data_IF_733253502050
#
_entry.id   IF_733253502050
#
_cell.length_a   1.000
_cell.length_b   1.000
_cell.length_c   1.000
_cell.angle_alpha   90.00
_cell.angle_beta   90.00
_cell.angle_gamma   90.00
#
_symmetry.space_group_name_H-M   'P 1'
#
loop_
_entity.id
_entity.type
_entity.pdbx_description
1 polymer ?
#
# COMPACT_ATOMS: atom_id res chain seq x y z
N UNK A 1 -24.43 -8.92 11.20
CA UNK A 1 -25.26 -7.80 11.33
C UNK A 1 -26.60 -7.84 10.34
N UNK A 2 -27.34 -7.31 10.22
CA UNK A 2 -28.92 -7.23 9.28
C UNK A 2 -29.21 -6.05 9.65
N UNK A 3 -29.13 -4.76 8.79
CA UNK A 3 -29.67 -3.47 9.00
C UNK A 3 -30.32 -3.12 7.53
N UNK A 4 -31.91 -2.93 7.80
CA UNK A 4 -32.46 -2.39 6.74
C UNK A 4 -32.90 -0.77 7.01
N UNK A 5 -33.00 -0.30 6.05
CA UNK A 5 -32.73 1.01 5.43
C UNK A 5 -34.20 0.90 4.58
N UNK A 6 -35.24 2.11 4.88
CA UNK A 6 -36.40 1.94 3.86
C UNK A 6 -36.42 3.46 3.18
N UNK A 7 -35.92 3.33 1.61
CA UNK A 7 -36.03 4.54 0.93
C UNK A 7 -37.25 4.82 0.12
N UNK A 8 -38.48 5.70 -0.17
CA UNK A 8 -39.66 5.64 -0.45
C UNK A 8 -40.53 4.43 -0.22
N UNK A 9 -40.94 3.56 -1.48
CA UNK A 9 -41.42 2.04 -1.47
C UNK A 9 -40.44 1.30 -1.60
N UNK A 10 -39.13 1.59 -1.54
CA UNK A 10 -37.94 0.48 -1.65
C UNK A 10 -37.26 0.13 -0.25
N UNK A 11 -36.83 -1.31 -0.03
CA UNK A 11 -36.34 -1.47 1.35
C UNK A 11 -35.22 -2.20 0.94
N UNK A 12 -34.18 -1.92 1.12
CA UNK A 12 -32.90 -2.24 1.34
C UNK A 12 -32.26 -3.15 2.88
N UNK A 13 -31.68 -4.22 2.21
CA UNK A 13 -30.84 -4.84 3.75
C UNK A 13 -29.25 -4.82 3.27
N UNK A 14 -28.83 -4.38 4.41
CA UNK A 14 -27.40 -3.86 4.13
C UNK A 14 -27.48 -5.31 4.96
N UNK A 15 -26.66 -5.86 4.59
CA UNK A 15 -25.97 -7.49 5.22
C UNK A 15 -24.42 -7.79 4.78
N UNK A 16 -23.53 -8.55 5.78
CA UNK A 16 -21.83 -9.15 5.20
C UNK A 16 -21.05 -7.71 5.32
N UNK A 17 -20.27 -8.04 4.06
CA UNK A 17 -19.67 -7.39 3.95
C UNK A 17 -20.06 -5.49 3.70
N UNK A 18 -20.98 -4.98 3.21
CA UNK A 18 -21.71 -4.03 2.86
C UNK A 18 -22.10 -3.64 4.29
N UNK A 19 -22.13 -4.29 5.46
CA UNK A 19 -22.68 -3.87 6.79
C UNK A 19 -20.94 -3.22 7.59
N UNK A 20 -19.77 -4.24 7.13
CA UNK A 20 -18.96 -3.57 8.17
C UNK A 20 -18.24 -2.86 7.00
N UNK A 21 -18.41 -2.64 5.92
CA UNK A 21 -17.96 -1.51 5.41
C UNK A 21 -18.13 -0.25 5.59
N UNK A 22 -19.66 -0.08 5.43
CA UNK A 22 -20.19 0.66 6.66
C UNK A 22 -20.24 1.34 7.74
N UNK A 23 -19.90 0.63 8.37
CA UNK A 23 -19.10 0.83 9.72
C UNK A 23 -17.76 1.03 9.77
N UNK A 24 -17.07 0.66 9.22
CA UNK A 24 -15.13 0.94 9.04
C UNK A 24 -15.53 2.40 8.25
N UNK A 25 -16.40 3.10 7.36
CA UNK A 25 -16.21 4.23 6.81
C UNK A 25 -16.66 5.35 7.58
N UNK A 26 -17.58 4.89 9.26
CA UNK A 26 -18.31 5.60 9.67
C UNK A 26 -19.71 6.58 9.20
N UNK A 27 -20.11 5.53 8.27
CA UNK A 27 -21.09 5.59 7.17
C UNK A 27 -23.18 5.84 8.29
N UNK A 28 -22.98 6.84 8.25
CA UNK A 28 -24.17 6.78 9.06
C UNK A 28 -25.88 6.88 8.13
N UNK A 29 -26.74 6.70 8.62
CA UNK A 29 -28.02 5.99 8.05
C UNK A 29 -28.58 7.39 7.17
N UNK A 30 -28.17 7.75 7.50
CA UNK A 30 -28.94 9.64 7.20
C UNK A 30 -28.47 9.34 5.23
N UNK A 31 -26.50 9.70 5.71
CA UNK A 31 -26.25 9.44 4.83
C UNK A 31 -25.97 8.66 3.56
N UNK A 32 -26.66 7.48 3.96
CA UNK A 32 -26.79 6.32 3.66
C UNK A 32 -28.08 6.04 2.32
N UNK A 33 -28.93 6.76 3.54
CA UNK A 33 -30.32 6.89 2.47
C UNK A 33 -30.41 8.65 1.38
N UNK A 34 -29.29 9.14 1.76
CA UNK A 34 -29.18 10.39 0.48
C UNK A 34 -28.75 9.95 -0.10
N UNK A 35 -27.88 9.00 -0.06
CA UNK A 35 -26.80 8.13 -1.16
C UNK A 35 -27.88 7.03 -2.06
N UNK A 36 -28.80 6.81 -1.46
CA UNK A 36 -29.68 6.42 -2.36
C UNK A 36 -30.84 6.99 -2.65
N UNK A 37 -31.05 7.84 -2.34
CA UNK A 37 -32.06 8.74 -2.91
C UNK A 37 -31.30 9.45 -4.14
N UNK A 38 -29.93 9.83 -3.91
CA UNK A 38 -29.41 10.00 -5.67
C UNK A 38 -28.96 9.52 -6.10
N UNK A 39 -29.52 8.21 -6.47
CA UNK A 39 -29.88 6.75 -7.41
C UNK A 39 -28.36 5.85 -7.23
N UNK A 40 -27.54 5.69 -6.08
CA UNK A 40 -26.43 5.11 -6.02
C UNK A 40 -26.96 3.80 -5.78
N UNK A 41 -26.48 2.81 -6.28
CA UNK A 41 -26.22 1.64 -5.87
C UNK A 41 -26.12 1.36 -4.07
N UNK A 42 -26.74 0.26 -3.43
CA UNK A 42 -26.25 -0.49 -1.89
C UNK A 42 -24.98 -0.19 -1.58
N UNK A 43 -24.84 -1.56 -3.23
CA UNK A 43 -23.17 -1.28 -2.64
C UNK A 43 -21.68 -0.02 -2.60
N UNK A 44 -22.24 0.95 -3.45
CA UNK A 44 -21.67 1.82 -4.13
C UNK A 44 -21.82 3.05 -2.22
N UNK A 45 -23.29 2.83 -1.98
CA UNK A 45 -23.33 3.76 -1.16
C UNK A 45 -22.71 3.32 0.65
N UNK A 46 -22.30 2.00 0.27
CA UNK A 46 -21.39 1.73 1.55
C UNK A 46 -19.83 1.57 1.17
N UNK A 47 -19.85 1.65 0.08
CA UNK A 47 -18.08 1.34 -0.06
C UNK A 47 -17.63 2.82 -0.34
N UNK A 48 -18.44 3.51 -0.91
CA UNK A 48 -17.55 5.39 -1.23
C UNK A 48 -17.50 6.23 0.03
N UNK A 49 -16.54 6.72 0.60
CA UNK A 49 -16.00 7.17 1.99
C UNK A 49 -17.09 8.29 2.09
N UNK A 50 -17.26 9.42 3.12
CA UNK A 50 -18.18 10.53 3.02
C UNK A 50 -17.45 11.47 2.19
N UNK A 51 -17.82 12.48 1.91
CA UNK A 51 -17.88 13.53 0.90
C UNK A 51 -17.17 13.40 -0.32
N UNK A 52 -17.01 11.95 -0.59
CA UNK A 52 -16.22 11.72 -2.40
C UNK A 52 -17.62 11.65 -2.73
N UNK A 53 -17.68 11.43 -4.39
CA UNK A 53 -18.59 11.33 -5.36
C UNK A 53 -18.10 9.71 -5.83
N UNK A 54 -19.25 9.04 -6.33
CA UNK A 54 -18.77 7.81 -6.86
C UNK A 54 -17.66 7.50 -8.08
N UNK A 55 -17.96 8.42 -8.74
CA UNK A 55 -17.16 8.79 -9.83
C UNK A 55 -15.59 8.87 -9.58
N UNK A 56 -15.29 9.84 -8.85
CA UNK A 56 -14.50 10.39 -8.10
C UNK A 56 -13.13 9.46 -7.20
N UNK A 57 -14.11 8.33 -6.67
CA UNK A 57 -13.45 7.59 -5.82
C UNK A 57 -12.80 6.54 -7.09
N UNK A 58 -13.72 6.36 -7.89
CA UNK A 58 -13.10 5.19 -9.25
C UNK A 58 -11.62 5.85 -10.02
N UNK A 59 -11.72 7.14 -9.83
CA UNK A 59 -10.69 8.16 -11.17
C UNK A 59 -9.65 7.96 -9.42
N UNK A 60 -9.71 8.01 -8.51
CA UNK A 60 -9.12 8.62 -7.84
C UNK A 60 -8.10 6.59 -7.26
N UNK A 61 -9.25 5.56 -7.44
CA UNK A 61 -8.30 4.38 -7.49
C UNK A 61 -7.21 4.18 -8.65
N UNK A 62 -7.87 4.53 -9.46
CA UNK A 62 -6.94 5.22 -11.19
C UNK A 62 -5.78 5.35 -10.92
N UNK A 63 -5.90 6.54 -10.55
CA UNK A 63 -4.33 7.38 -10.36
C UNK A 63 -3.80 6.95 -9.46
N UNK A 64 -3.99 6.07 -8.20
CA UNK A 64 -3.35 5.08 -6.91
C UNK A 64 -2.42 4.46 -7.95
N UNK A 65 -3.34 3.42 -8.57
CA UNK A 65 -2.53 2.25 -9.33
C UNK A 65 -1.75 3.02 -10.36
N UNK A 66 -1.73 3.94 -11.53
CA UNK A 66 -1.12 4.61 -11.88
C UNK A 66 0.35 4.88 -11.15
N UNK A 67 -0.18 5.41 -10.40
CA UNK A 67 1.48 5.79 -9.27
C UNK A 67 2.19 4.64 -8.98
N UNK A 68 1.33 3.59 -8.26
CA UNK A 68 1.95 2.66 -8.00
C UNK A 68 2.58 1.64 -9.03
N UNK A 69 2.11 1.68 -9.85
CA UNK A 69 2.56 0.87 -11.30
C UNK A 69 4.07 1.97 -11.89
N UNK A 70 4.17 3.08 -12.06
CA UNK A 70 5.30 3.75 -12.13
C UNK A 70 6.24 3.68 -11.47
N UNK A 71 5.77 3.50 -10.20
CA UNK A 71 7.03 3.54 -8.75
C UNK A 71 7.69 2.54 -8.76
N UNK A 72 7.20 1.55 -9.19
CA UNK A 72 7.52 -0.27 -9.61
C UNK A 72 7.97 -0.47 -10.65
N UNK A 73 7.51 0.27 -11.86
CA UNK A 73 8.43 0.06 -12.92
C UNK A 73 10.11 1.03 -13.01
N UNK A 74 9.90 2.07 -12.17
CA UNK A 74 10.93 2.82 -12.20
C UNK A 74 12.32 2.37 -11.19
N UNK A 75 11.29 1.50 -10.18
CA UNK A 75 12.46 0.40 -9.44
C UNK A 75 13.09 -0.86 -9.91
N UNK A 76 11.87 -1.11 -11.04
CA UNK A 76 12.74 -2.74 -11.55
C UNK A 76 13.40 -1.98 -12.40
N UNK A 77 13.51 -0.90 -12.81
CA UNK A 77 14.54 -0.26 -14.42
C UNK A 77 15.77 0.26 -13.37
N UNK A 78 15.66 0.77 -12.27
CA UNK A 78 16.98 1.24 -11.75
C UNK A 78 17.51 0.23 -11.40
N UNK A 79 17.33 -1.14 -10.67
CA UNK A 79 17.72 -2.61 -10.38
C UNK A 79 18.15 -2.93 -11.40
N UNK A 80 17.53 -2.89 -12.93
CA UNK A 80 18.18 -3.96 -13.81
C UNK A 80 19.54 -3.11 -14.65
N UNK A 81 19.46 -1.67 -14.21
CA UNK A 81 20.16 -0.45 -14.74
C UNK A 81 21.89 -0.96 -13.89
N UNK A 82 21.51 -1.22 -12.55
CA UNK A 82 22.23 -1.18 -11.39
C UNK A 82 22.95 -2.89 -11.63
N UNK A 83 22.34 -4.04 -11.81
CA UNK A 83 23.07 -5.18 -12.44
C UNK A 83 24.03 -4.86 -14.26
N UNK A 84 23.18 -4.06 -14.33
CA UNK A 84 23.50 -3.74 -16.46
C UNK A 84 25.52 -3.40 -15.79
N UNK A 85 25.24 -2.26 -15.16
CA UNK A 85 26.41 -1.25 -14.55
C UNK A 85 27.59 -2.14 -13.62
N UNK A 86 26.94 -2.92 -12.97
CA UNK A 86 27.96 -3.85 -12.00
C UNK A 86 27.31 -4.80 -11.69
N UNK A 87 27.52 -6.30 -12.82
CA UNK A 87 27.51 -7.43 -12.71
C UNK A 87 27.95 -8.45 -11.65
N UNK A 88 29.29 -7.75 -11.42
CA UNK A 88 30.13 -8.24 -10.21
C UNK A 88 29.69 -8.38 -8.87
N UNK A 89 28.50 -7.71 -9.01
CA UNK A 89 27.95 -7.79 -7.48
C UNK A 89 27.11 -9.02 -7.45
N UNK A 90 26.01 -9.11 -8.44
CA UNK A 90 25.33 -10.59 -8.89
C UNK A 90 25.35 -11.44 -9.18
N UNK A 91 26.96 -11.55 -10.40
CA UNK A 91 27.47 -12.89 -10.76
C UNK A 91 28.19 -14.15 -9.81
N UNK A 92 28.44 -13.50 -8.78
CA UNK A 92 28.98 -14.26 -7.63
C UNK A 92 30.57 -13.98 -7.53
N UNK A 93 30.92 -12.74 -8.63
CA UNK A 93 32.90 -12.54 -8.84
C UNK A 93 33.25 -12.50 -7.12
N UNK A 94 34.32 -13.31 -7.00
CA UNK A 94 34.84 -12.92 -5.77
C UNK A 94 35.36 -11.68 -5.69
N UNK A 95 34.87 -10.60 -4.65
CA UNK A 95 34.99 -9.72 -4.00
C UNK A 95 36.43 -9.19 -3.56
N UNK A 96 37.54 -8.79 -4.34
CA UNK A 96 38.79 -8.39 -3.52
C UNK A 96 38.05 -7.55 -2.28
N UNK A 97 38.61 -7.94 -1.19
CA UNK A 97 38.44 -6.77 0.13
C UNK A 97 39.93 -6.74 1.30
N UNK A 98 41.08 -6.80 0.12
CA UNK A 98 42.36 -6.94 1.01
C UNK A 98 42.07 -5.50 2.28
N UNK A 99 43.03 -5.92 3.12
CA UNK A 99 42.23 -4.84 5.08
C UNK A 99 44.22 -3.98 4.35
N UNK A 100 43.45 -2.48 4.35
CA UNK A 100 44.79 -1.64 4.30
C UNK A 100 45.76 -1.44 5.83
N UNK A 101 46.62 -1.40 5.85
CA UNK A 101 47.42 -1.38 6.65
C UNK A 101 47.01 -0.41 8.42
N UNK A 102 45.97 0.22 8.19
CA UNK A 102 45.64 0.87 8.69
C UNK A 102 44.33 0.49 9.46
N UNK A 103 43.64 -0.57 8.75
CA UNK A 103 42.69 -1.08 9.22
C UNK A 103 42.83 -2.78 10.06
N UNK A 104 44.16 -2.93 9.50
CA UNK A 104 45.08 -4.04 10.08
C UNK A 104 45.77 -3.27 11.61
N UNK A 105 46.22 -2.21 11.94
CA UNK A 105 46.35 -1.52 12.69
C UNK A 105 45.57 -1.70 13.92
N UNK A 106 44.58 -0.98 13.65
CA UNK A 106 42.68 -1.02 14.57
C UNK A 106 42.67 -2.08 14.91
N UNK A 107 42.41 -2.99 13.97
CA UNK A 107 42.07 -4.26 14.54
C UNK A 107 43.34 -4.84 15.66
N UNK A 108 44.62 -4.37 15.39
CA UNK A 108 45.37 -4.93 16.54
C UNK A 108 45.31 -4.51 17.90
N UNK A 109 45.19 -2.65 17.59
CA UNK A 109 45.44 -2.06 18.84
C UNK A 109 44.07 -1.23 19.55
N UNK A 110 43.16 -1.65 18.70
CA UNK A 110 41.67 -0.41 18.95
C UNK A 110 40.85 -1.50 19.95
N UNK A 111 40.28 -1.08 20.47
CA UNK A 111 39.13 -1.50 21.87
C UNK A 111 38.55 -2.96 21.58
N UNK A 112 38.60 -3.51 20.29
CA UNK A 112 37.95 -4.68 20.24
C UNK A 112 38.23 -5.65 21.41
N UNK A 113 37.32 -6.34 21.60
CA UNK A 113 37.84 -7.35 22.71
C UNK A 113 38.30 -8.80 22.35
N UNK A 114 39.62 -8.85 22.20
CA UNK A 114 40.66 -9.75 21.68
C UNK A 114 39.83 -11.08 22.26
N UNK A 115 39.92 -12.27 21.49
CA UNK A 115 39.63 -13.51 21.69
C UNK A 115 40.64 -14.05 22.49
N UNK A 116 40.49 -13.86 24.25
CA UNK A 116 41.65 -14.54 24.87
C UNK A 116 41.37 -15.99 24.98
N UNK A 117 42.67 -16.93 24.21
CA UNK A 117 42.36 -18.49 24.56
C UNK A 117 43.16 -18.70 25.45
#
# INVERSE_FOLDING_TARGET
>A
MVKTIRVHDAIYEIKGDNYELAEKLDISDSLLRGRLLKGWSLAEACQVPKGIDPKDLVYINYAKQYEADNTQAKINYREEKHKEERPWLYDGTPQNHDRGKWCQYLMNTSIFPKAVH
#
